data_IF_921696153165
#
_entry.id   IF_921696153165
#
_cell.length_a   1.000
_cell.length_b   1.000
_cell.length_c   1.000
_cell.angle_alpha   90.00
_cell.angle_beta   90.00
_cell.angle_gamma   90.00
#
_symmetry.space_group_name_H-M   'P 1'
#
loop_
_entity.id
_entity.type
_entity.pdbx_description
1 polymer ?
#
# COMPACT_ATOMS: atom_id res chain seq x y z
N UNK A 1 12.40 40.24 48.40
CA UNK A 1 12.76 39.08 47.79
C UNK A 1 12.01 38.23 47.37
N UNK A 2 10.63 38.29 46.93
CA UNK A 2 9.55 37.27 46.78
C UNK A 2 9.13 37.14 45.18
N UNK A 3 9.41 37.85 44.38
CA UNK A 3 8.54 38.02 43.00
C UNK A 3 8.94 37.40 41.91
N UNK A 4 10.17 36.56 42.24
CA UNK A 4 11.13 35.76 41.57
C UNK A 4 11.02 34.42 41.21
N UNK A 5 9.78 33.78 42.46
CA UNK A 5 9.95 32.37 41.96
C UNK A 5 8.57 32.19 41.86
N UNK A 6 7.68 33.15 41.63
CA UNK A 6 6.57 32.95 40.98
C UNK A 6 6.52 32.88 39.10
N UNK A 7 8.29 33.24 38.58
CA UNK A 7 7.35 33.25 36.73
C UNK A 7 8.75 31.95 36.65
N UNK A 8 9.38 30.75 37.26
CA UNK A 8 9.45 29.64 36.81
C UNK A 8 8.99 28.75 36.41
N UNK A 9 7.66 28.50 37.41
CA UNK A 9 6.63 27.65 37.78
C UNK A 9 5.44 27.96 36.62
N UNK A 10 5.27 28.94 36.04
CA UNK A 10 4.47 29.23 34.74
C UNK A 10 4.48 28.79 33.80
N UNK A 11 6.52 29.07 33.28
CA UNK A 11 7.10 28.78 32.23
C UNK A 11 7.60 26.95 32.18
N UNK A 12 7.39 26.25 33.24
CA UNK A 12 7.25 24.87 33.44
C UNK A 12 6.01 24.39 33.20
N UNK A 13 5.01 24.94 33.69
CA UNK A 13 3.62 24.63 33.27
C UNK A 13 3.22 24.57 31.90
N UNK A 14 3.88 25.76 31.15
CA UNK A 14 3.19 26.02 29.82
C UNK A 14 4.39 24.64 28.91
N UNK A 15 5.42 23.92 29.08
CA UNK A 15 6.32 23.51 28.48
C UNK A 15 5.44 21.94 28.80
N UNK A 16 5.13 21.92 30.09
CA UNK A 16 4.57 20.06 29.99
C UNK A 16 2.99 20.26 29.55
N UNK A 17 1.96 21.10 29.48
CA UNK A 17 1.09 21.67 28.64
C UNK A 17 1.19 21.57 26.78
N UNK A 18 2.13 21.89 27.05
CA UNK A 18 2.82 21.98 24.87
C UNK A 18 3.31 20.45 24.96
N UNK A 19 4.13 19.38 25.38
CA UNK A 19 4.87 18.11 25.69
C UNK A 19 3.14 17.51 25.71
N UNK A 20 2.60 17.70 26.49
CA UNK A 20 1.29 16.56 26.08
C UNK A 20 0.02 16.77 25.12
N UNK A 21 0.41 17.88 24.32
CA UNK A 21 -0.98 18.22 23.33
C UNK A 21 -0.02 17.54 22.49
N UNK A 22 0.62 18.16 22.02
CA UNK A 22 1.57 17.20 20.80
C UNK A 22 1.74 15.59 21.07
N UNK A 23 1.84 15.20 22.36
CA UNK A 23 1.89 13.66 22.48
C UNK A 23 0.56 12.86 22.48
N UNK A 24 -1.15 13.76 22.55
CA UNK A 24 -2.10 13.20 22.13
C UNK A 24 -3.05 13.19 20.92
N UNK A 25 -1.63 13.96 20.06
CA UNK A 25 -1.74 14.38 18.96
C UNK A 25 -1.31 13.17 18.11
N UNK A 26 -0.31 13.14 18.30
CA UNK A 26 0.89 11.73 17.42
C UNK A 26 -0.26 10.43 17.79
N UNK A 27 -0.81 10.31 19.02
CA UNK A 27 -1.45 9.06 19.37
C UNK A 27 -2.79 9.05 18.30
N UNK A 28 -3.21 10.24 18.46
CA UNK A 28 -4.34 9.78 17.34
C UNK A 28 -4.09 9.32 16.04
N UNK A 29 -3.05 9.82 15.48
CA UNK A 29 -2.16 9.33 14.07
C UNK A 29 -2.53 7.76 13.96
N UNK A 30 -1.49 7.84 15.13
CA UNK A 30 -1.58 6.27 15.20
C UNK A 30 -2.16 4.98 15.01
N UNK A 31 -3.37 5.51 15.54
CA UNK A 31 -5.18 4.79 15.42
C UNK A 31 -5.57 4.55 14.73
N UNK A 32 -5.64 3.40 13.74
CA UNK A 32 -6.41 3.16 12.86
C UNK A 32 -7.76 3.55 12.33
N UNK A 33 -8.17 3.49 13.75
CA UNK A 33 -9.96 3.54 14.42
C UNK A 33 -10.53 5.17 13.77
N UNK A 34 -9.73 5.87 14.12
CA UNK A 34 -9.36 7.06 13.58
C UNK A 34 -10.05 7.51 12.21
N UNK A 35 -8.82 7.12 11.53
CA UNK A 35 -9.16 6.94 9.71
C UNK A 35 -10.21 6.43 9.64
N UNK A 36 -10.52 5.33 9.70
CA UNK A 36 -11.83 4.43 9.28
C UNK A 36 -13.00 4.56 9.71
N UNK A 37 -13.40 5.65 10.89
CA UNK A 37 -14.21 6.51 11.26
C UNK A 37 -15.12 7.40 9.54
N UNK A 38 -13.83 7.87 8.96
CA UNK A 38 -14.43 8.48 7.37
C UNK A 38 -13.92 6.98 6.22
N UNK A 39 -12.93 6.75 6.50
CA UNK A 39 -12.62 6.15 5.51
C UNK A 39 -13.07 4.41 5.57
N UNK A 40 -13.85 4.02 5.44
CA UNK A 40 -14.99 2.83 6.15
C UNK A 40 -14.53 1.88 4.55
N UNK A 41 -14.48 2.07 3.85
CA UNK A 41 -14.28 1.31 2.30
C UNK A 41 -12.75 1.07 2.34
N UNK A 42 -12.06 1.05 3.24
CA UNK A 42 -10.40 0.99 3.41
C UNK A 42 -10.15 -0.41 4.49
N UNK A 43 -11.16 -0.87 5.01
CA UNK A 43 -11.09 -1.34 6.43
C UNK A 43 -10.44 -2.67 5.54
N UNK A 44 -10.44 -3.39 4.94
CA UNK A 44 -9.98 -4.31 4.17
C UNK A 44 -8.58 -4.64 4.02
N UNK A 45 -7.74 -3.70 4.68
CA UNK A 45 -6.24 -3.21 4.77
C UNK A 45 -5.67 -4.18 6.84
N UNK A 46 -6.78 -4.44 7.49
CA UNK A 46 -7.06 -4.89 8.53
C UNK A 46 -6.65 -6.70 8.09
N UNK A 47 -7.22 -7.13 7.65
CA UNK A 47 -7.19 -8.63 6.73
C UNK A 47 -5.99 -8.78 6.48
N UNK A 48 -5.47 -7.55 5.97
CA UNK A 48 -4.13 -8.21 5.35
C UNK A 48 -2.94 -8.05 6.07
N UNK A 49 -1.39 -8.58 5.68
CA UNK A 49 -0.06 -8.21 6.48
C UNK A 49 0.28 -7.37 7.18
N UNK A 50 -0.11 -5.85 6.33
CA UNK A 50 -0.03 -4.48 6.73
C UNK A 50 -0.92 -4.20 8.11
N UNK A 51 -2.22 -5.09 8.12
CA UNK A 51 -2.89 -4.32 8.89
C UNK A 51 -2.78 -5.09 10.12
N UNK A 52 -1.62 -6.23 10.15
CA UNK A 52 -1.62 -6.97 11.42
C UNK A 52 -0.84 -6.52 12.66
N UNK A 53 -0.89 -6.11 13.68
CA UNK A 53 -0.56 -5.94 14.55
C UNK A 53 0.59 -7.11 15.58
N UNK A 54 0.85 -8.29 14.84
CA UNK A 54 1.10 -8.95 15.46
C UNK A 54 2.22 -9.40 14.19
N UNK A 55 2.28 -8.99 13.22
CA UNK A 55 3.19 -9.18 12.41
C UNK A 55 4.68 -8.25 12.54
N UNK A 56 5.86 -9.13 13.12
CA UNK A 56 6.80 -7.64 13.32
C UNK A 56 7.23 -7.34 11.59
N UNK A 57 7.43 -5.51 12.25
CA UNK A 57 8.26 -4.78 11.01
C UNK A 57 6.82 -4.42 10.16
N UNK A 58 5.29 -4.78 10.18
CA UNK A 58 4.51 -4.02 10.02
C UNK A 58 3.78 -3.08 9.90
N UNK A 59 3.49 -2.01 9.32
CA UNK A 59 3.02 -0.95 9.47
C UNK A 59 2.09 -0.71 10.82
N UNK A 60 1.19 -1.75 10.88
CA UNK A 60 0.34 -1.82 12.16
C UNK A 60 0.97 -2.01 13.70
N UNK A 61 2.11 -2.71 13.93
CA UNK A 61 2.98 -3.16 14.48
C UNK A 61 4.15 -2.13 14.95
N UNK A 62 4.63 -1.38 13.97
CA UNK A 62 5.53 0.32 14.19
C UNK A 62 4.74 1.08 14.68
N UNK A 63 3.17 0.83 15.34
CA UNK A 63 2.47 2.25 15.73
C UNK A 63 2.46 3.68 14.87
N UNK A 64 2.59 3.04 12.89
CA UNK A 64 2.25 4.37 12.01
C UNK A 64 1.15 4.12 11.83
N UNK A 65 0.20 2.87 11.43
CA UNK A 65 -1.04 2.11 11.14
C UNK A 65 -0.61 2.81 8.99
N UNK A 66 -1.92 3.41 9.16
CA UNK A 66 -2.42 4.26 8.32
C UNK A 66 -1.09 5.67 7.36
N UNK A 67 -0.75 5.68 8.09
CA UNK A 67 0.64 7.02 8.24
C UNK A 67 1.65 6.53 8.09
N UNK A 68 2.48 5.10 7.77
CA UNK A 68 3.06 4.44 7.54
C UNK A 68 3.31 4.63 5.83
N UNK A 69 2.02 4.68 5.09
CA UNK A 69 2.10 4.19 3.83
C UNK A 69 1.65 6.34 3.68
N UNK A 70 0.72 6.73 4.42
CA UNK A 70 0.23 7.90 3.62
C UNK A 70 0.97 9.37 4.37
N UNK A 71 2.00 9.30 4.95
CA UNK A 71 2.32 10.00 5.68
C UNK A 71 1.71 10.66 6.88
N UNK A 72 2.34 11.25 7.67
CA UNK A 72 1.58 11.99 8.81
C UNK A 72 1.12 13.34 7.94
N UNK A 73 -0.24 14.00 8.50
CA UNK A 73 -1.04 15.02 8.37
C UNK A 73 -2.15 14.91 9.60
N UNK A 74 -1.63 15.99 10.76
CA UNK A 74 -2.65 16.22 11.78
C UNK A 74 -3.93 17.06 11.41
N UNK A 75 -3.71 17.97 10.59
CA UNK A 75 -4.81 18.68 10.06
C UNK A 75 -5.58 18.18 9.23
N UNK A 76 -5.35 17.16 8.56
CA UNK A 76 -6.23 16.33 7.92
C UNK A 76 -7.65 16.16 8.80
N UNK A 77 -7.39 15.59 9.97
CA UNK A 77 -8.60 15.23 10.80
C UNK A 77 -9.25 16.66 11.01
N UNK A 78 -9.24 17.90 10.86
CA UNK A 78 -9.49 18.41 10.91
C UNK A 78 -10.37 19.66 9.91
N UNK A 79 -9.63 19.33 9.00
CA UNK A 79 -10.19 20.23 7.41
C UNK A 79 -9.49 19.17 6.42
N UNK A 80 -10.14 18.05 6.18
CA UNK A 80 -9.78 16.94 5.13
C UNK A 80 -10.21 16.99 4.01
N UNK A 81 -10.70 18.40 3.44
CA UNK A 81 -10.90 18.26 2.07
C UNK A 81 -9.58 19.48 1.51
N UNK A 82 -8.89 20.66 2.83
CA UNK A 82 -8.18 21.72 2.18
C UNK A 82 -6.34 20.74 2.78
N UNK A 83 -6.50 19.96 3.90
CA UNK A 83 -5.31 19.05 3.94
C UNK A 83 -5.14 17.40 3.76
N UNK A 84 -4.69 17.48 2.38
CA UNK A 84 -4.51 16.23 2.02
C UNK A 84 -3.41 15.32 2.43
N UNK A 85 -3.45 14.06 3.01
CA UNK A 85 -1.90 13.30 3.06
C UNK A 85 -1.18 13.60 1.80
N UNK A 86 0.09 13.62 2.59
CA UNK A 86 1.02 13.72 1.59
C UNK A 86 1.21 12.64 0.49
N UNK A 87 1.56 11.74 0.74
CA UNK A 87 1.16 9.42 -0.28
C UNK A 87 0.11 9.74 -0.29
N UNK A 88 -0.38 9.90 -1.50
CA UNK A 88 -1.78 9.54 -2.35
C UNK A 88 -1.47 8.50 -3.33
N UNK A 89 -2.03 7.37 -3.40
CA UNK A 89 -2.42 6.63 -4.52
C UNK A 89 -3.53 6.59 -5.41
N UNK A 90 -2.99 6.94 -6.86
CA UNK A 90 -3.68 7.52 -7.66
C UNK A 90 -3.36 8.09 -8.73
N UNK A 91 -3.80 7.65 -10.09
CA UNK A 91 -2.77 8.13 -11.45
C UNK A 91 -3.15 9.57 -10.82
N UNK A 92 -1.61 10.66 -11.29
CA UNK A 92 -1.77 12.27 -10.86
C UNK A 92 -1.80 12.89 -9.75
N UNK A 93 -1.82 11.98 -8.81
CA UNK A 93 -2.20 11.67 -6.96
C UNK A 93 -0.94 12.85 -6.86
N UNK A 94 0.38 12.31 -6.84
CA UNK A 94 1.47 12.55 -6.52
C UNK A 94 2.58 12.26 -7.70
N UNK A 95 3.53 12.58 -8.02
CA UNK A 95 4.83 11.48 -8.46
C UNK A 95 4.49 10.13 -8.79
N UNK A 96 4.98 9.34 -9.46
CA UNK A 96 5.31 7.89 -9.51
C UNK A 96 5.79 7.45 -8.60
N UNK A 97 7.30 7.85 -8.39
CA UNK A 97 8.46 7.74 -7.70
C UNK A 97 8.02 8.14 -5.92
N UNK A 98 7.12 8.64 -5.89
CA UNK A 98 6.90 8.90 -4.93
C UNK A 98 5.66 8.22 -4.03
N UNK A 99 5.09 7.46 -4.45
CA UNK A 99 3.59 7.11 -4.63
C UNK A 99 4.44 5.24 -4.39
N UNK A 100 5.49 4.79 -5.21
CA UNK A 100 6.38 3.83 -5.19
C UNK A 100 7.46 3.22 -3.76
N UNK A 101 8.33 4.71 -3.66
CA UNK A 101 8.79 4.88 -2.65
C UNK A 101 8.30 4.87 -0.94
N UNK A 102 7.13 4.62 -1.11
CA UNK A 102 6.29 4.83 0.32
C UNK A 102 6.21 3.18 0.56
N UNK A 103 6.25 2.46 -0.64
CA UNK A 103 6.49 0.77 -0.73
C UNK A 103 8.10 0.61 -0.50
N UNK A 104 8.97 1.05 -0.98
CA UNK A 104 10.36 0.68 -1.40
C UNK A 104 11.15 1.12 0.09
N UNK A 105 10.72 1.92 1.04
CA UNK A 105 11.04 2.45 2.41
C UNK A 105 10.46 1.26 3.11
N UNK A 106 10.00 0.27 3.01
CA UNK A 106 10.01 -1.09 3.48
C UNK A 106 10.50 -2.44 2.86
N UNK A 107 10.31 -2.38 1.75
CA UNK A 107 10.11 -3.55 0.90
C UNK A 107 11.83 -3.64 -0.06
N UNK A 108 12.25 -2.43 -0.01
CA UNK A 108 13.75 -2.51 -0.91
C UNK A 108 14.63 -3.66 -0.63
N UNK A 109 14.39 -4.27 0.48
CA UNK A 109 15.72 -5.22 1.00
C UNK A 109 15.08 -6.93 0.62
N UNK A 110 14.11 -6.70 -0.34
CA UNK A 110 13.47 -7.88 -0.89
C UNK A 110 14.32 -8.25 -2.64
N UNK A 111 14.84 -9.91 -2.04
CA UNK A 111 15.20 -10.01 -2.90
C UNK A 111 14.51 -10.24 -4.36
N UNK A 112 13.23 -10.40 -4.37
CA UNK A 112 12.69 -10.41 -5.74
C UNK A 112 12.54 -8.85 -6.34
N UNK A 113 12.35 -8.05 -5.34
CA UNK A 113 12.83 -6.72 -6.16
C UNK A 113 14.28 -6.20 -6.46
N UNK A 114 15.20 -6.93 -6.18
CA UNK A 114 16.68 -6.91 -6.37
C UNK A 114 16.72 -5.81 -7.74
N UNK A 115 15.93 -5.57 -8.50
CA UNK A 115 16.15 -5.49 -10.03
C UNK A 115 14.94 -4.50 -10.36
N UNK A 116 14.56 -3.80 -9.18
CA UNK A 116 13.00 -2.88 -9.63
C UNK A 116 13.66 -1.70 -9.76
N UNK A 117 14.53 -1.36 -9.71
CA UNK A 117 15.33 0.06 -10.02
C UNK A 117 15.46 0.17 -11.42
N UNK A 118 16.15 -0.89 -11.99
CA UNK A 118 16.51 -1.56 -13.28
C UNK A 118 15.45 -2.00 -14.40
N UNK A 119 14.14 -1.96 -13.34
CA UNK A 119 12.79 -2.89 -14.23
C UNK A 119 12.44 -1.81 -14.97
N UNK A 120 11.55 -2.76 -16.69
CA UNK A 120 11.16 -1.99 -17.30
C UNK A 120 9.88 -1.32 -16.78
N UNK A 121 9.11 -1.84 -15.47
CA UNK A 121 7.81 -1.67 -15.44
C UNK A 121 8.10 -0.08 -14.49
N UNK A 122 8.85 -0.14 -13.89
CA UNK A 122 9.46 1.18 -13.16
C UNK A 122 9.56 2.11 -14.09
N UNK A 123 10.52 1.95 -15.32
CA UNK A 123 10.97 2.81 -15.96
C UNK A 123 9.75 3.73 -17.33
N UNK A 124 9.02 2.62 -17.22
CA UNK A 124 7.86 3.06 -17.49
C UNK A 124 6.28 4.06 -16.27
N UNK A 125 7.03 4.10 -15.87
CA UNK A 125 6.01 4.62 -14.52
C UNK A 125 4.92 4.15 -13.88
N UNK A 126 4.92 2.60 -13.95
CA UNK A 126 4.29 1.59 -13.22
C UNK A 126 4.38 1.47 -11.63
N UNK A 127 3.33 1.86 -10.83
CA UNK A 127 3.64 1.40 -9.69
C UNK A 127 3.15 0.32 -8.95
N UNK A 128 3.68 -0.07 -7.88
CA UNK A 128 3.33 -1.34 -6.49
C UNK A 128 1.79 -1.40 -5.62
N UNK A 129 1.15 -0.24 -6.14
CA UNK A 129 -0.72 -0.13 -6.30
C UNK A 129 -1.21 -0.19 -7.53
N UNK A 130 -0.49 -0.16 -8.83
CA UNK A 130 -1.31 -0.46 -10.18
C UNK A 130 -1.43 -1.66 -10.54
N UNK A 131 -0.47 -2.87 -9.88
CA UNK A 131 -0.89 -4.62 -9.80
C UNK A 131 -1.35 -4.76 -7.90
N UNK A 132 -1.15 -4.08 -6.88
CA UNK A 132 -1.18 -4.51 -5.64
C UNK A 132 -2.44 -4.00 -4.84
N UNK A 133 -3.08 -4.50 -4.33
CA UNK A 133 -4.36 -4.31 -3.79
C UNK A 133 -4.58 -4.30 -2.31
N UNK A 134 -3.24 -3.05 -1.57
CA UNK A 134 -3.11 -3.08 -0.15
C UNK A 134 -4.34 -3.27 0.82
N UNK A 135 -5.51 -2.45 0.52
CA UNK A 135 -6.53 -2.59 1.44
C UNK A 135 -7.63 -3.68 0.98
N UNK A 136 -7.36 -4.40 0.29
CA UNK A 136 -8.25 -5.61 -0.17
C UNK A 136 -7.75 -6.96 0.75
N UNK A 137 -8.63 -7.99 0.77
CA UNK A 137 -8.05 -9.42 1.17
C UNK A 137 -7.16 -10.00 0.13
N UNK A 138 -6.00 -10.84 0.60
CA UNK A 138 -5.49 -11.70 -0.25
C UNK A 138 -6.24 -12.76 -1.09
N UNK A 139 -6.52 -13.53 -2.03
CA UNK A 139 -7.09 -14.60 -2.38
C UNK A 139 -6.85 -15.80 -2.02
N UNK A 140 -7.58 -16.54 -1.43
CA UNK A 140 -7.11 -17.60 -0.65
C UNK A 140 -5.49 -18.70 -1.54
N UNK A 141 -4.42 -18.65 -0.18
CA UNK A 141 -3.19 -19.39 -0.99
C UNK A 141 -2.40 -18.17 -1.55
N UNK A 142 -2.55 -16.78 -1.68
CA UNK A 142 -1.70 -15.69 -1.95
C UNK A 142 -1.49 -15.30 -0.83
N UNK A 143 -0.15 -14.57 0.11
CA UNK A 143 -0.23 -13.46 0.82
C UNK A 143 -0.45 -11.63 0.03
N UNK A 144 -0.71 -11.96 -1.49
CA UNK A 144 -1.00 -10.42 -1.83
C UNK A 144 -1.76 -10.46 -2.81
N UNK A 145 -2.64 -9.56 -2.39
CA UNK A 145 -3.77 -9.05 -3.61
C UNK A 145 -3.34 -8.30 -4.26
N UNK A 146 -4.18 -8.47 -5.63
CA UNK A 146 -3.81 -7.58 -6.90
C UNK A 146 -5.22 -6.59 -7.53
N UNK A 147 -4.59 -5.62 -7.89
CA UNK A 147 -5.74 -4.45 -7.88
C UNK A 147 -6.91 -5.11 -8.96
N UNK A 148 -7.17 -5.63 -9.33
CA UNK A 148 -8.37 -6.42 -10.14
C UNK A 148 -8.57 -7.37 -9.07
N UNK A 149 -9.93 -6.75 -8.39
CA UNK A 149 -10.65 -7.24 -7.54
C UNK A 149 -11.00 -8.78 -7.62
N UNK A 150 -9.99 -9.36 -6.46
CA UNK A 150 -10.86 -11.09 -6.28
C UNK A 150 -12.48 -10.35 -6.12
N UNK A 151 -13.15 -10.89 -6.64
CA UNK A 151 -15.03 -11.07 -6.44
C UNK A 151 -14.56 -12.49 -5.26
N UNK A 152 -14.41 -12.11 -4.25
CA UNK A 152 -14.18 -12.94 -2.74
C UNK A 152 -15.89 -13.94 -3.27
N UNK A 153 -15.62 -14.71 -3.37
CA UNK A 153 -16.94 -15.55 -3.30
C UNK A 153 -17.83 -15.54 -2.55
N UNK A 154 -18.89 -14.38 -2.87
CA UNK A 154 -19.96 -14.51 -1.96
C UNK A 154 -21.21 -15.32 -2.31
N UNK A 155 -21.89 -15.71 -1.66
CA UNK A 155 -23.48 -16.42 -1.60
C UNK A 155 -24.04 -15.67 -3.34
N UNK A 156 -23.64 -16.57 -4.05
CA UNK A 156 -24.43 -16.56 -5.41
C UNK A 156 -23.42 -15.88 -6.32
N UNK A 157 -22.58 -15.70 -6.03
CA UNK A 157 -21.57 -14.86 -7.25
C UNK A 157 -20.45 -16.46 -7.59
N UNK A 158 -20.44 -16.12 -8.98
CA UNK A 158 -19.27 -17.06 -9.52
C UNK A 158 -18.37 -17.32 -9.26
N UNK A 159 -17.85 -18.68 -9.19
CA UNK A 159 -16.66 -18.90 -8.18
C UNK A 159 -15.27 -18.63 -9.20
N UNK A 160 -15.36 -18.03 -9.95
CA UNK A 160 -14.15 -17.90 -11.30
C UNK A 160 -13.15 -17.05 -10.85
N UNK A 161 -11.76 -18.41 -10.54
CA UNK A 161 -10.62 -18.11 -9.37
C UNK A 161 -10.16 -17.05 -10.99
N UNK A 162 -9.84 -16.01 -9.88
CA UNK A 162 -9.16 -14.87 -11.32
C UNK A 162 -7.70 -15.07 -10.99
N UNK A 163 -6.95 -15.26 -12.48
CA UNK A 163 -5.95 -15.80 -13.53
C UNK A 163 -5.25 -14.43 -13.40
N UNK A 164 -3.61 -15.02 -12.93
CA UNK A 164 -2.93 -13.12 -12.69
C UNK A 164 -3.00 -13.07 -14.33
N UNK A 165 -2.88 -13.52 -15.28
CA UNK A 165 -2.56 -13.01 -16.78
C UNK A 165 -4.02 -12.18 -16.99
N UNK A 166 -4.73 -11.78 -16.61
CA UNK A 166 -5.99 -10.54 -16.38
C UNK A 166 -5.38 -9.48 -16.12
N UNK A 167 -4.39 -9.38 -15.53
CA UNK A 167 -3.64 -8.10 -14.85
C UNK A 167 -2.81 -7.74 -15.74
N UNK A 168 -1.96 -8.36 -16.26
CA UNK A 168 -0.72 -8.70 -17.61
C UNK A 168 -1.54 -8.20 -18.92
N UNK A 169 -2.37 -8.50 -19.06
CA UNK A 169 -2.98 -8.06 -20.61
C UNK A 169 -3.68 -6.73 -20.13
N UNK A 170 -4.30 -6.34 -18.86
CA UNK A 170 -4.99 -4.94 -19.21
C UNK A 170 -3.89 -4.09 -19.94
N UNK A 171 -2.41 -3.95 -19.96
CA UNK A 171 -1.58 -3.29 -20.59
C UNK A 171 -1.09 -4.03 -21.91
N UNK A 172 -0.74 -5.74 -21.57
CA UNK A 172 0.03 -6.36 -22.57
C UNK A 172 -0.70 -6.76 -23.86
N UNK A 173 -1.57 -6.07 -24.28
CA UNK A 173 -2.76 -6.00 -25.17
C UNK A 173 -2.44 -6.62 -26.70
N UNK A 174 -1.07 -6.97 -26.81
CA UNK A 174 -0.56 -8.06 -27.91
C UNK A 174 -0.35 -9.36 -27.39
N UNK A 175 -0.31 -9.65 -26.20
CA UNK A 175 -0.33 -10.98 -25.19
C UNK A 175 -1.54 -11.16 -25.27
N UNK A 176 -2.22 -10.47 -25.00
CA UNK A 176 -3.44 -11.01 -25.27
C UNK A 176 -4.20 -11.91 -26.23
N UNK A 177 -3.66 -10.76 -27.56
CA UNK A 177 -4.04 -11.86 -28.69
C UNK A 177 -3.43 -13.04 -28.83
N UNK A 178 -2.13 -13.14 -28.43
CA UNK A 178 -1.04 -14.30 -28.42
C UNK A 178 -1.98 -15.27 -27.62
N UNK A 179 -2.06 -15.02 -26.31
CA UNK A 179 -2.72 -16.08 -25.69
C UNK A 179 -4.37 -16.80 -26.07
N UNK A 180 -4.99 -15.97 -27.07
CA UNK A 180 -6.01 -16.75 -27.63
C UNK A 180 -5.65 -17.32 -28.67
N UNK A 181 -4.87 -17.59 -29.12
CA UNK A 181 -4.79 -18.13 -30.04
C UNK A 181 -4.81 -19.88 -29.70
N UNK A 182 -5.00 -20.77 -31.09
CA UNK A 182 -5.40 -22.11 -31.09
C UNK A 182 -4.30 -22.89 -30.63
N UNK A 183 -2.95 -22.51 -30.69
CA UNK A 183 -1.77 -22.55 -29.65
C UNK A 183 -1.34 -21.60 -29.07
N UNK A 184 -1.26 -21.91 -27.82
CA UNK A 184 -0.81 -21.04 -26.47
C UNK A 184 0.03 -21.92 -25.21
N UNK A 185 0.83 -21.24 -24.51
CA UNK A 185 0.94 -21.92 -23.38
C UNK A 185 -0.48 -21.60 -22.79
N UNK A 186 -0.53 -22.59 -21.45
CA UNK A 186 -2.02 -22.72 -20.94
C UNK A 186 -2.20 -21.81 -19.96
N UNK A 187 -2.25 -20.56 -20.43
CA UNK A 187 -2.23 -19.60 -19.51
C UNK A 187 -3.70 -18.85 -19.07
N UNK A 188 -4.39 -19.21 -19.73
CA UNK A 188 -5.82 -19.08 -19.70
C UNK A 188 -6.68 -19.89 -19.02
N UNK A 189 -5.88 -21.06 -19.09
CA UNK A 189 -6.90 -22.50 -18.32
C UNK A 189 -6.09 -22.55 -17.11
N UNK A 190 -5.14 -21.52 -16.82
CA UNK A 190 -4.53 -21.78 -15.21
C UNK A 190 -3.56 -22.24 -14.95
N UNK A 191 -3.04 -22.79 -15.89
CA UNK A 191 -2.21 -24.39 -15.61
C UNK A 191 -0.49 -23.66 -15.41
N UNK A 192 -0.44 -22.85 -15.76
CA UNK A 192 1.14 -21.79 -16.09
C UNK A 192 0.83 -20.35 -15.82
N UNK A 193 1.16 -19.41 -14.89
CA UNK A 193 1.73 -17.91 -14.82
C UNK A 193 2.33 -17.43 -15.57
N UNK A 194 2.21 -16.01 -15.99
CA UNK A 194 2.81 -14.95 -16.42
C UNK A 194 4.00 -15.26 -15.48
N UNK A 195 4.45 -15.23 -14.50
CA UNK A 195 5.40 -15.11 -12.95
C UNK A 195 6.07 -16.59 -13.32
N UNK A 196 5.45 -17.53 -13.21
CA UNK A 196 6.36 -18.93 -13.59
C UNK A 196 7.42 -18.75 -14.53
N UNK A 197 7.30 -17.84 -15.45
CA UNK A 197 8.94 -17.39 -16.65
C UNK A 197 9.28 -16.41 -16.47
N UNK A 198 8.56 -14.92 -16.12
CA UNK A 198 8.84 -13.63 -16.07
C UNK A 198 9.06 -13.00 -14.22
N UNK A 199 9.57 -11.71 -14.07
CA UNK A 199 9.39 -11.68 -13.01
C UNK A 199 8.93 -10.17 -13.01
N UNK A 200 7.72 -9.53 -12.54
CA UNK A 200 7.45 -8.36 -13.27
C UNK A 200 7.78 -7.42 -12.52
N UNK A 201 8.96 -7.68 -10.82
CA UNK A 201 9.55 -6.23 -10.80
C UNK A 201 11.08 -6.49 -10.91
N UNK A 202 11.14 -6.99 -12.07
CA UNK A 202 12.73 -6.86 -12.38
C UNK A 202 13.60 -8.37 -12.87
N UNK A 203 14.13 -8.31 -14.01
CA UNK A 203 15.31 -9.76 -13.95
C UNK A 203 16.43 -8.87 -14.97
N UNK A 204 17.82 -9.64 -14.76
CA UNK A 204 18.61 -9.10 -15.83
C UNK A 204 18.83 -9.69 -16.97
N UNK A 205 17.45 -10.72 -17.42
CA UNK A 205 17.31 -11.34 -18.82
C UNK A 205 16.10 -10.54 -19.62
N UNK A 206 15.56 -11.22 -21.15
CA UNK A 206 14.10 -10.85 -21.35
C UNK A 206 13.49 -11.22 -20.46
N UNK A 207 13.45 -12.10 -19.86
CA UNK A 207 12.41 -12.40 -19.03
C UNK A 207 11.56 -11.31 -18.01
N UNK A 208 11.79 -10.07 -18.04
CA UNK A 208 11.00 -9.03 -17.71
C UNK A 208 10.40 -8.43 -18.40
N UNK A 209 10.36 -9.30 -20.07
CA UNK A 209 9.99 -7.91 -21.63
C UNK A 209 11.13 -6.38 -21.48
#
# INVERSE_FOLDING_TARGET
MTRSFFRISSIALMLHALFFAQSRVASAQSDPQVCLSCHKNQAGIMETKHGAKEEPGSPASIGRACSSCHGENSQHISAPAQNKHPVRFGKGAIPTLEQTQACMSCHAGNRHLAFWESGRHRHNDVRCNDCHAVHSNPPRGSNVAITQRDLSVGPFVTTERRLEYETCIGCHKQVRVQIGKVSHHPIIEGKVTCSSCHNPHGAQSHAMI
#
